data_IF_639287142909
#
_entry.id   IF_639287142909
#
_cell.length_a   1.000
_cell.length_b   1.000
_cell.length_c   1.000
_cell.angle_alpha   90.00
_cell.angle_beta   90.00
_cell.angle_gamma   90.00
#
_symmetry.space_group_name_H-M   'P 1'
#
loop_
_entity.id
_entity.type
_entity.pdbx_description
1 polymer ?
#
# COMPACT_ATOMS: atom_id res chain seq x y z
N UNK A 1 -12.34 -16.00 -3.08
CA UNK A 1 -12.32 -15.33 -2.02
C UNK A 1 -10.86 -14.77 -2.33
N UNK A 2 -10.38 -14.19 -3.61
CA UNK A 2 -8.92 -13.49 -3.38
C UNK A 2 -8.26 -13.48 -2.49
N UNK A 3 -7.06 -14.41 -2.50
CA UNK A 3 -5.60 -14.17 -1.31
C UNK A 3 -5.74 -13.09 -1.55
N UNK A 4 -5.89 -11.78 -0.06
CA UNK A 4 -5.02 -10.57 -0.23
C UNK A 4 -3.69 -11.00 -0.67
N UNK A 5 -3.45 -10.15 -2.04
CA UNK A 5 -1.95 -9.68 -2.58
C UNK A 5 -1.26 -9.44 -0.87
N UNK A 6 -0.38 -10.65 -0.76
CA UNK A 6 0.39 -10.49 0.23
C UNK A 6 1.53 -8.95 -0.47
N UNK A 7 1.35 -8.06 0.12
CA UNK A 7 1.68 -6.19 0.06
C UNK A 7 3.12 -6.81 0.30
N UNK A 8 3.67 -7.52 -0.90
CA UNK A 8 5.18 -7.67 -1.12
C UNK A 8 5.89 -6.47 -2.06
N UNK A 9 4.96 -5.47 -2.20
CA UNK A 9 5.55 -4.23 -2.65
C UNK A 9 5.60 -3.42 -1.70
N UNK A 10 5.75 -3.37 -0.62
CA UNK A 10 6.28 -2.77 0.57
C UNK A 10 7.73 -3.19 0.88
N UNK A 11 8.42 -2.34 0.58
CA UNK A 11 10.09 -2.46 1.10
C UNK A 11 10.56 -2.88 2.23
N UNK A 12 11.67 -3.72 1.40
CA UNK A 12 12.03 -4.75 2.88
C UNK A 12 12.40 -3.84 4.12
N UNK A 13 13.32 -3.00 3.62
CA UNK A 13 13.75 -2.06 5.30
C UNK A 13 12.36 -1.02 5.32
N UNK A 14 11.57 -0.43 4.31
CA UNK A 14 10.38 0.08 5.27
C UNK A 14 9.68 -0.68 6.40
N UNK A 15 9.42 -2.36 6.14
CA UNK A 15 8.91 -3.64 6.90
C UNK A 15 10.00 -3.48 7.87
N UNK A 16 11.21 -3.88 7.97
CA UNK A 16 12.36 -3.60 9.12
C UNK A 16 12.06 -2.99 9.95
N UNK A 17 11.75 -1.47 9.39
CA UNK A 17 11.84 -0.13 10.12
C UNK A 17 10.41 -0.80 11.00
N UNK A 18 9.39 -0.75 10.66
CA UNK A 18 8.30 -0.57 11.02
C UNK A 18 7.95 -1.51 12.39
N UNK A 19 8.52 -2.89 11.97
CA UNK A 19 8.44 -4.11 12.79
C UNK A 19 8.91 -3.60 14.30
N UNK A 20 10.53 -2.59 13.72
CA UNK A 20 11.25 -2.31 14.90
C UNK A 20 10.83 -1.62 16.28
N UNK A 21 10.06 -0.52 15.30
CA UNK A 21 9.44 0.71 15.83
C UNK A 21 8.27 -0.07 16.55
N UNK A 22 7.24 -1.30 16.07
CA UNK A 22 6.43 -1.61 17.09
C UNK A 22 6.89 -2.64 18.35
N UNK A 23 8.32 -3.32 17.93
CA UNK A 23 8.67 -4.02 18.76
C UNK A 23 9.03 -3.09 20.20
N UNK A 24 9.77 -2.02 20.03
CA UNK A 24 10.17 -0.78 20.69
C UNK A 24 8.72 -0.52 21.60
N UNK A 25 7.64 -0.01 21.18
CA UNK A 25 6.75 0.14 21.68
C UNK A 25 5.81 -0.95 22.34
N UNK A 26 5.36 -1.95 21.55
CA UNK A 26 5.16 -3.21 22.90
C UNK A 26 6.34 -3.45 23.95
N UNK A 27 7.35 -3.49 24.12
CA UNK A 27 8.29 -3.29 25.23
C UNK A 27 8.40 -2.05 26.61
N UNK A 28 7.65 -1.27 25.59
CA UNK A 28 7.56 -0.04 26.68
C UNK A 28 6.32 -0.32 27.53
N UNK A 29 5.37 -1.14 27.16
CA UNK A 29 4.03 -1.11 27.48
C UNK A 29 3.95 -2.23 28.92
N UNK A 30 3.93 -1.19 30.05
CA UNK A 30 4.71 -1.86 31.48
C UNK A 30 2.89 -2.49 32.28
N UNK A 31 2.11 -2.26 31.19
CA UNK A 31 0.39 -2.75 31.70
C UNK A 31 0.84 -4.31 31.30
N UNK A 32 0.05 -5.25 32.31
CA UNK A 32 -0.06 -6.48 31.96
C UNK A 32 -1.60 -6.35 30.97
N UNK A 33 -2.25 -5.65 30.72
CA UNK A 33 -3.29 -5.94 29.74
C UNK A 33 -2.77 -4.21 28.42
N UNK A 34 -2.45 -4.42 27.74
CA UNK A 34 -3.31 -3.41 26.48
C UNK A 34 -4.24 -2.93 26.54
N UNK A 35 -4.51 -1.47 27.00
CA UNK A 35 -5.30 -0.94 26.83
C UNK A 35 -5.59 -0.02 25.47
N UNK A 36 -7.00 0.24 25.21
CA UNK A 36 -7.49 1.36 23.73
C UNK A 36 -5.90 2.20 23.50
N UNK A 37 -5.35 3.13 24.34
CA UNK A 37 -4.37 3.74 23.94
C UNK A 37 -3.06 3.20 23.05
N UNK A 38 -2.95 2.12 24.16
CA UNK A 38 -1.05 1.48 23.93
C UNK A 38 -1.78 0.68 22.32
N UNK A 39 -3.03 0.28 22.17
CA UNK A 39 -3.24 -0.47 20.94
C UNK A 39 -3.50 1.01 19.88
N UNK A 40 -4.03 1.50 19.50
CA UNK A 40 -3.87 2.76 19.17
C UNK A 40 -2.33 3.23 18.51
N UNK A 41 -1.39 3.46 19.67
CA UNK A 41 -0.23 3.65 19.07
C UNK A 41 0.65 2.66 18.14
N UNK A 42 -0.01 1.52 18.53
CA UNK A 42 0.60 0.11 17.68
C UNK A 42 0.35 0.65 16.24
N UNK A 43 -1.35 0.69 15.81
CA UNK A 43 -1.37 1.23 14.56
C UNK A 43 -0.94 2.51 14.27
N UNK A 44 -0.81 3.23 14.80
CA UNK A 44 -0.48 4.76 14.25
C UNK A 44 1.20 4.68 13.68
N UNK A 45 1.83 3.99 14.44
CA UNK A 45 3.37 3.16 14.12
C UNK A 45 2.99 2.65 12.72
N UNK A 46 1.67 1.76 12.40
CA UNK A 46 1.74 0.84 11.47
C UNK A 46 1.31 1.76 10.36
N UNK A 47 0.20 2.71 10.30
CA UNK A 47 0.05 3.35 9.72
C UNK A 47 0.78 4.64 8.86
N UNK A 48 1.56 4.98 9.98
CA UNK A 48 2.96 6.31 9.71
C UNK A 48 3.87 5.74 8.36
N UNK A 49 4.39 4.14 8.89
CA UNK A 49 5.30 3.37 7.85
C UNK A 49 4.82 2.86 6.77
N UNK A 50 3.76 2.12 6.64
CA UNK A 50 2.81 1.32 5.88
C UNK A 50 1.95 1.73 5.03
N UNK A 51 1.25 2.79 4.87
CA UNK A 51 0.55 3.56 4.86
C UNK A 51 0.80 4.23 3.62
N UNK A 52 1.80 4.96 3.51
CA UNK A 52 2.20 5.50 2.52
C UNK A 52 3.18 4.78 1.11
N UNK A 53 2.87 3.54 1.67
CA UNK A 53 3.69 2.72 0.65
C UNK A 53 2.52 1.96 0.12
N UNK A 54 1.23 1.83 0.51
CA UNK A 54 -0.11 0.92 0.44
C UNK A 54 -0.77 2.10 -0.77
N UNK A 55 -0.61 2.91 -0.43
CA UNK A 55 -1.00 4.62 -1.00
C UNK A 55 -0.32 5.06 -2.21
N UNK A 56 1.14 4.97 -2.54
CA UNK A 56 1.77 5.10 -3.44
C UNK A 56 1.48 3.95 -4.36
N UNK A 57 1.71 2.50 -4.62
CA UNK A 57 1.43 1.61 -5.05
C UNK A 57 -0.56 1.64 -5.55
N UNK A 58 -1.19 2.13 -4.51
CA UNK A 58 -2.51 2.14 -5.39
C UNK A 58 -2.86 3.33 -6.48
N UNK A 59 -1.90 4.18 -6.39
CA UNK A 59 -1.80 5.78 -6.95
C UNK A 59 -1.07 5.14 -8.46
N UNK A 60 -0.17 4.01 -8.27
CA UNK A 60 0.86 3.33 -9.38
C UNK A 60 0.19 2.91 -10.07
N UNK A 61 -0.73 1.75 -9.23
CA UNK A 61 -1.54 0.66 -10.46
C UNK A 61 -2.98 1.25 -11.15
N UNK A 62 -3.28 2.75 -10.04
CA UNK A 62 -4.95 3.53 -11.19
C UNK A 62 -4.14 4.06 -12.09
N UNK A 63 -2.43 4.91 -12.46
CA UNK A 63 -2.45 5.42 -13.40
C UNK A 63 -1.72 4.60 -14.30
N UNK A 64 -1.53 3.00 -13.87
CA UNK A 64 -0.86 1.96 -15.18
C UNK A 64 -2.38 1.74 -15.48
N UNK A 65 -3.13 1.61 -14.90
CA UNK A 65 -5.46 1.02 -15.49
C UNK A 65 -5.53 2.01 -16.62
N UNK A 66 -5.51 3.43 -16.25
CA UNK A 66 -5.30 4.45 -17.09
C UNK A 66 -4.66 4.44 -18.40
N UNK A 67 -3.57 4.38 -18.75
CA UNK A 67 -2.32 4.26 -19.57
C UNK A 67 -3.02 2.98 -20.32
N UNK A 68 -3.37 1.87 -19.68
CA UNK A 68 -3.38 0.88 -20.70
C UNK A 68 -4.16 1.19 -21.55
N UNK A 69 -5.80 1.73 -20.40
CA UNK A 69 -7.38 2.25 -21.46
C UNK A 69 -6.72 3.23 -22.61
N UNK A 70 -6.10 4.57 -22.35
CA UNK A 70 -5.75 5.27 -23.57
C UNK A 70 -5.34 4.69 -24.29
N UNK A 71 -3.93 3.37 -24.42
CA UNK A 71 -3.21 3.10 -25.56
C UNK A 71 -4.34 2.05 -26.76
N UNK A 72 -5.49 1.37 -25.58
CA UNK A 72 -6.44 0.97 -26.49
C UNK A 72 -7.41 1.72 -27.32
N UNK A 73 -7.86 3.21 -26.35
CA UNK A 73 -8.28 4.04 -27.69
C UNK A 73 -7.83 4.29 -29.07
N UNK A 74 -6.40 4.82 -28.89
CA UNK A 74 -5.48 5.32 -29.65
C UNK A 74 -5.25 4.05 -30.63
N UNK A 75 -4.98 2.67 -30.10
CA UNK A 75 -5.07 2.03 -31.42
C UNK A 75 -6.59 1.58 -31.71
N UNK A 76 -7.95 2.14 -31.34
CA UNK A 76 -9.35 1.95 -32.06
C UNK A 76 -9.37 3.40 -33.01
N UNK A 77 -8.86 4.36 -32.79
CA UNK A 77 -9.03 5.65 -33.52
C UNK A 77 -7.84 5.52 -35.00
N UNK A 78 -6.77 4.68 -34.73
CA UNK A 78 -5.65 4.70 -35.47
C UNK A 78 -6.63 3.41 -37.00
N UNK A 79 -7.27 2.57 -35.96
CA UNK A 79 -7.77 1.96 -37.28
C UNK A 79 -9.19 2.05 -37.46
N UNK A 80 -9.70 3.03 -37.27
CA UNK A 80 -10.78 3.82 -37.51
C UNK A 80 -10.34 4.70 -39.05
N UNK A 81 -9.50 5.41 -38.29
CA UNK A 81 -8.88 6.29 -39.69
C UNK A 81 -8.63 5.57 -41.01
N UNK A 82 -7.50 4.30 -41.34
CA UNK A 82 -7.15 3.63 -41.44
C UNK A 82 -8.50 2.60 -42.80
N UNK A 83 -9.36 2.73 -42.30
CA UNK A 83 -10.99 1.97 -42.91
C UNK A 83 -11.30 3.01 -43.44
N UNK A 84 -11.05 4.32 -43.45
CA UNK A 84 -11.55 5.45 -44.55
C UNK A 84 -10.76 5.37 -45.93
#
# INVERSE_FOLDING_TARGET
MGMLKKFDTIPEEVRKKCIAEVITRVEEIESERVGMIAAQDIIDIVVENIGPEIYNTALRDTKKLIQDRLGDLDYEIDGLEQAR
#
